data_IF_715937104286
#
_entry.id   IF_715937104286
#
_cell.length_a   1.000
_cell.length_b   1.000
_cell.length_c   1.000
_cell.angle_alpha   90.00
_cell.angle_beta   90.00
_cell.angle_gamma   90.00
#
_symmetry.space_group_name_H-M   'P 1'
#
loop_
_entity.id
_entity.type
_entity.pdbx_description
1 polymer ?
#
# COMPACT_ATOMS: atom_id res chain seq x y z
N UNK A 1 -66.68 32.48 -37.07
CA UNK A 1 -66.11 32.82 -37.01
C UNK A 1 -65.57 31.75 -35.81
N UNK A 2 -63.85 31.43 -36.36
CA UNK A 2 -63.46 29.93 -35.38
C UNK A 2 -63.58 30.42 -33.64
N UNK A 3 -63.87 29.66 -33.06
CA UNK A 3 -63.61 29.06 -31.84
C UNK A 3 -62.42 28.09 -31.96
N UNK A 4 -61.35 28.96 -31.21
CA UNK A 4 -60.08 27.97 -31.34
C UNK A 4 -60.05 27.43 -29.54
N UNK A 5 -59.72 26.22 -30.07
CA UNK A 5 -60.06 25.47 -28.34
C UNK A 5 -58.50 25.71 -27.53
N UNK A 6 -58.60 26.15 -26.08
CA UNK A 6 -57.61 26.51 -25.54
C UNK A 6 -57.32 24.98 -24.92
N UNK A 7 -56.08 24.59 -25.94
CA UNK A 7 -55.74 23.46 -25.08
C UNK A 7 -55.14 23.81 -23.76
N UNK A 8 -55.63 23.35 -22.62
CA UNK A 8 -55.20 23.75 -21.11
C UNK A 8 -53.56 22.54 -21.02
N UNK A 9 -52.76 23.68 -20.90
CA UNK A 9 -51.23 23.23 -21.30
C UNK A 9 -50.90 23.27 -19.44
N UNK A 10 -51.12 22.02 -18.78
CA UNK A 10 -51.39 22.01 -17.37
C UNK A 10 -50.92 20.51 -17.16
N UNK A 11 -49.91 20.03 -17.96
CA UNK A 11 -49.04 18.51 -17.22
C UNK A 11 -47.56 18.47 -17.55
N UNK A 12 -46.91 19.39 -17.26
CA UNK A 12 -45.29 19.35 -17.39
C UNK A 12 -44.79 18.74 -16.40
N UNK A 13 -44.86 19.13 -15.38
CA UNK A 13 -43.86 18.92 -14.03
C UNK A 13 -45.17 18.18 -12.90
N UNK A 14 -44.53 17.36 -12.05
CA UNK A 14 -45.35 16.85 -10.79
C UNK A 14 -44.51 17.21 -9.57
N UNK A 15 -45.17 18.07 -8.96
CA UNK A 15 -44.42 18.00 -7.15
C UNK A 15 -44.34 17.22 -6.11
N UNK A 16 -43.13 16.64 -6.27
CA UNK A 16 -43.71 15.71 -5.28
C UNK A 16 -42.71 16.09 -3.77
N UNK A 17 -42.85 15.69 -2.80
CA UNK A 17 -42.55 15.86 -1.26
C UNK A 17 -41.59 14.73 -1.34
N UNK A 18 -40.22 14.74 -0.78
CA UNK A 18 -38.94 14.20 -0.26
C UNK A 18 -39.22 14.12 1.10
N UNK A 19 -39.57 12.92 1.23
CA UNK A 19 -39.12 11.97 3.06
C UNK A 19 -37.71 11.89 2.86
N UNK A 20 -37.03 12.90 3.59
CA UNK A 20 -35.66 12.98 4.09
C UNK A 20 -36.02 11.41 4.84
N UNK A 21 -36.11 10.91 5.49
CA UNK A 21 -36.17 9.71 6.39
C UNK A 21 -36.20 8.81 5.66
N UNK A 22 -37.00 8.68 4.31
CA UNK A 22 -37.02 7.32 3.60
C UNK A 22 -36.05 7.31 2.26
N UNK A 23 -35.69 8.91 2.03
CA UNK A 23 -33.74 8.77 0.84
C UNK A 23 -32.82 8.05 1.81
N UNK A 24 -33.01 8.72 3.12
CA UNK A 24 -31.67 8.46 3.76
C UNK A 24 -31.55 6.77 4.40
N UNK A 25 -32.72 6.04 4.85
CA UNK A 25 -32.89 4.73 4.69
C UNK A 25 -32.65 4.07 3.55
N UNK A 26 -33.37 4.67 2.63
CA UNK A 26 -32.81 3.96 0.91
C UNK A 26 -31.38 4.15 1.25
N UNK A 27 -30.82 5.51 0.90
CA UNK A 27 -28.89 5.56 0.58
C UNK A 27 -28.28 4.76 1.79
N UNK A 28 -28.71 4.39 2.80
CA UNK A 28 -27.78 3.66 4.26
C UNK A 28 -28.21 2.06 3.26
N UNK A 29 -28.94 1.70 3.10
CA UNK A 29 -29.89 0.40 2.36
C UNK A 29 -28.76 -0.06 1.11
N UNK A 30 -28.66 1.13 0.21
CA UNK A 30 -27.98 0.80 -0.89
C UNK A 30 -26.71 0.54 -0.65
N UNK A 31 -26.26 1.59 0.11
CA UNK A 31 -24.22 1.63 0.47
C UNK A 31 -24.01 0.52 1.51
N UNK A 32 -24.76 0.08 2.30
CA UNK A 32 -24.81 -0.85 2.65
C UNK A 32 -24.67 -2.41 1.37
N UNK A 33 -25.36 -2.73 0.90
CA UNK A 33 -25.78 -3.48 -0.69
C UNK A 33 -24.45 -3.32 -0.97
N UNK A 34 -24.27 -2.36 -1.22
CA UNK A 34 -22.58 -1.84 -2.17
C UNK A 34 -21.58 -2.33 -1.12
N UNK A 35 -21.52 -2.17 -0.29
CA UNK A 35 -20.23 -2.51 0.89
C UNK A 35 -20.42 -3.62 0.80
N UNK A 36 -21.51 -4.76 1.38
CA UNK A 36 -21.25 -5.97 0.98
C UNK A 36 -21.08 -6.86 0.07
N UNK A 37 -21.65 -6.38 -1.22
CA UNK A 37 -20.95 -6.75 -2.51
C UNK A 37 -19.24 -7.18 -2.46
N UNK A 38 -18.61 -5.27 -2.55
CA UNK A 38 -17.66 -5.60 -2.34
C UNK A 38 -16.60 -5.96 -1.47
N UNK A 39 -16.66 -6.21 -0.19
CA UNK A 39 -16.76 -6.81 0.71
C UNK A 39 -16.44 -8.31 0.54
N UNK A 40 -17.49 -8.72 0.11
CA UNK A 40 -17.34 -10.51 -0.24
C UNK A 40 -16.17 -10.61 -1.52
N UNK A 41 -16.59 -9.73 -2.89
CA UNK A 41 -15.55 -10.18 -3.68
C UNK A 41 -14.00 -9.38 -3.29
N UNK A 42 -14.13 -8.68 -2.90
CA UNK A 42 -12.46 -8.50 -2.11
C UNK A 42 -11.97 -9.85 -1.38
N UNK A 43 -12.84 -10.02 -0.57
CA UNK A 43 -12.53 -11.39 0.37
C UNK A 43 -12.56 -12.50 -0.76
N UNK A 44 -13.11 -12.98 -1.13
CA UNK A 44 -12.50 -14.18 -2.11
C UNK A 44 -11.62 -13.90 -2.69
N UNK A 45 -11.23 -12.55 -3.56
CA UNK A 45 -10.23 -12.33 -4.21
C UNK A 45 -8.78 -12.46 -3.30
N UNK A 46 -9.18 -11.86 -2.03
CA UNK A 46 -8.23 -11.93 -1.30
C UNK A 46 -7.94 -13.42 -0.48
N UNK A 47 -8.73 -13.69 -0.38
CA UNK A 47 -8.51 -15.56 0.17
C UNK A 47 -7.42 -16.58 -0.91
N UNK A 48 -8.26 -16.04 -2.30
CA UNK A 48 -7.78 -16.69 -3.70
C UNK A 48 -6.09 -16.18 -3.68
N UNK A 49 -5.74 -15.11 -3.94
CA UNK A 49 -4.37 -14.36 -3.33
C UNK A 49 -3.75 -15.33 -2.62
N UNK A 50 -3.85 -14.85 -1.62
CA UNK A 50 -3.22 -15.14 -0.44
C UNK A 50 -2.75 -17.26 -0.09
N UNK A 51 -3.78 -17.85 -0.87
CA UNK A 51 -3.91 -19.31 -0.55
C UNK A 51 -2.98 -19.32 -1.87
N UNK A 52 -3.07 -19.02 -2.85
CA UNK A 52 -2.21 -19.32 -4.18
C UNK A 52 -0.62 -18.99 -3.56
N UNK A 53 -0.42 -17.77 -2.71
CA UNK A 53 0.61 -17.27 -2.66
C UNK A 53 1.00 -18.61 -1.43
N UNK A 54 1.06 -19.33 -0.80
CA UNK A 54 1.11 -20.14 0.22
C UNK A 54 1.66 -21.51 -0.21
N UNK A 55 0.54 -21.87 -1.42
CA UNK A 55 0.97 -23.11 -2.27
C UNK A 55 2.56 -22.72 -2.62
N UNK A 56 1.88 -22.05 -3.40
CA UNK A 56 3.13 -21.72 -4.54
C UNK A 56 4.72 -21.41 -4.04
N UNK A 57 4.82 -20.25 -2.70
CA UNK A 57 5.60 -20.56 -1.86
C UNK A 57 6.21 -21.82 -1.45
N UNK A 58 5.16 -22.60 -0.84
CA UNK A 58 5.53 -23.96 -0.81
C UNK A 58 5.91 -24.74 -1.01
N UNK A 59 5.97 -25.05 -2.69
CA UNK A 59 6.46 -25.81 -3.54
C UNK A 59 7.73 -25.30 -4.21
N UNK A 60 7.91 -24.32 -4.27
CA UNK A 60 8.96 -23.30 -4.72
C UNK A 60 10.56 -23.80 -4.16
N UNK A 61 11.25 -24.74 -4.80
CA UNK A 61 12.25 -25.19 -4.99
C UNK A 61 13.52 -23.72 -4.50
N UNK A 62 13.95 -23.59 -3.72
CA UNK A 62 15.18 -22.54 -3.38
C UNK A 62 16.03 -22.71 -4.46
N UNK A 63 16.81 -21.60 -5.46
CA UNK A 63 17.91 -21.56 -6.11
C UNK A 63 19.12 -20.74 -5.50
N UNK A 64 20.28 -21.22 -5.12
CA UNK A 64 21.62 -20.21 -4.89
C UNK A 64 22.37 -19.39 -5.78
N UNK A 65 22.44 -20.90 -7.10
CA UNK A 65 22.99 -20.30 -8.41
C UNK A 65 21.67 -19.70 -9.57
N UNK A 66 21.85 -18.38 -9.64
CA UNK A 66 21.22 -17.64 -11.03
C UNK A 66 22.61 -17.56 -11.55
N UNK A 67 22.87 -18.74 -12.40
CA UNK A 67 23.74 -17.74 -13.76
C UNK A 67 23.43 -16.69 -14.19
N UNK A 68 24.72 -15.56 -13.81
CA UNK A 68 24.77 -13.98 -14.44
C UNK A 68 25.57 -14.54 -15.53
N UNK A 69 25.72 -15.70 -16.11
CA UNK A 69 26.54 -16.07 -18.01
C UNK A 69 25.41 -16.50 -18.26
N UNK A 70 25.39 -15.67 -19.15
CA UNK A 70 24.45 -15.37 -20.46
C UNK A 70 24.36 -16.88 -20.63
N UNK A 71 22.83 -17.05 -21.09
CA UNK A 71 21.82 -18.13 -21.62
C UNK A 71 21.12 -19.02 -20.76
N UNK A 72 20.23 -19.37 -20.33
CA UNK A 72 18.99 -19.98 -19.75
C UNK A 72 18.52 -19.86 -18.50
N UNK A 73 16.90 -19.22 -18.52
CA UNK A 73 15.86 -19.45 -18.36
C UNK A 73 15.61 -19.11 -17.18
N UNK A 74 16.21 -17.91 -15.82
CA UNK A 74 15.89 -17.31 -14.68
C UNK A 74 15.36 -16.10 -14.55
N UNK A 75 15.98 -15.46 -15.94
CA UNK A 75 15.41 -13.69 -15.84
C UNK A 75 14.64 -13.27 -16.80
N UNK A 76 13.72 -14.77 -17.59
CA UNK A 76 12.58 -14.44 -18.11
C UNK A 76 11.32 -13.55 -17.14
N UNK A 77 11.00 -12.45 -17.33
CA UNK A 77 9.84 -11.81 -17.07
C UNK A 77 10.04 -10.86 -15.34
N UNK A 78 10.90 -10.26 -15.44
CA UNK A 78 10.91 -9.08 -13.91
C UNK A 78 11.09 -7.80 -14.38
N UNK A 79 10.19 -7.20 -14.66
CA UNK A 79 9.59 -6.04 -15.23
C UNK A 79 9.76 -4.67 -14.37
N UNK A 80 11.40 -4.48 -14.36
CA UNK A 80 12.03 -3.38 -13.63
C UNK A 80 11.65 -1.62 -14.22
N UNK A 81 10.93 -0.98 -13.70
CA UNK A 81 10.85 0.34 -14.20
C UNK A 81 11.73 1.05 -13.49
N UNK A 82 13.08 1.00 -14.11
CA UNK A 82 14.22 2.13 -13.73
C UNK A 82 13.59 3.01 -15.47
N UNK A 83 13.93 4.78 -15.29
CA UNK A 83 13.31 5.63 -16.46
C UNK A 83 13.65 5.31 -17.24
N UNK A 84 13.11 5.28 -18.86
CA UNK A 84 13.42 5.46 -20.05
C UNK A 84 14.72 5.33 -20.63
N UNK A 85 15.80 6.33 -19.90
CA UNK A 85 16.73 6.79 -20.47
C UNK A 85 17.86 6.56 -19.58
N UNK A 86 18.07 4.90 -18.70
CA UNK A 86 18.89 4.21 -18.48
C UNK A 86 18.64 3.02 -19.11
N UNK A 87 18.34 2.55 -20.32
CA UNK A 87 17.82 1.79 -21.32
C UNK A 87 19.44 1.02 -22.02
N UNK A 88 20.32 1.87 -21.99
CA UNK A 88 21.68 1.50 -22.25
C UNK A 88 22.40 0.18 -21.42
N UNK A 89 22.16 -1.17 -21.23
CA UNK A 89 22.69 -2.23 -21.03
C UNK A 89 21.99 -3.28 -20.27
N UNK A 90 21.06 -3.01 -20.09
CA UNK A 90 20.12 -4.40 -19.46
C UNK A 90 19.01 -4.87 -20.39
N UNK A 91 19.46 -5.89 -21.05
CA UNK A 91 19.00 -6.57 -22.41
C UNK A 91 17.38 -7.32 -22.14
N UNK A 92 17.21 -7.58 -20.73
CA UNK A 92 15.47 -8.49 -20.99
C UNK A 92 14.82 -7.57 -19.66
N UNK A 93 14.32 -6.56 -20.32
CA UNK A 93 13.22 -5.92 -19.36
C UNK A 93 11.97 -5.73 -20.58
N UNK A 94 11.00 -6.58 -20.21
CA UNK A 94 9.61 -6.23 -21.00
C UNK A 94 9.35 -4.66 -21.53
N UNK A 95 8.62 -4.22 -22.15
CA UNK A 95 8.21 -3.15 -22.63
C UNK A 95 6.72 -3.49 -22.77
N UNK A 96 5.73 -3.38 -22.02
CA UNK A 96 4.55 -3.10 -22.10
C UNK A 96 4.00 -2.03 -22.86
N UNK A 97 2.80 -2.36 -23.56
CA UNK A 97 2.13 -1.56 -24.15
C UNK A 97 1.40 -0.68 -23.08
N UNK A 98 1.26 0.13 -22.47
CA UNK A 98 0.86 0.96 -21.80
C UNK A 98 -0.49 2.03 -22.35
N UNK A 99 -1.37 1.82 -22.06
CA UNK A 99 -2.44 2.19 -21.88
C UNK A 99 -2.98 2.74 -21.23
N UNK A 100 -3.80 4.33 -21.44
CA UNK A 100 -4.47 5.32 -20.29
C UNK A 100 -5.87 4.32 -19.73
N UNK A 101 -6.05 4.07 -19.05
CA UNK A 101 -6.92 3.87 -17.93
C UNK A 101 -7.58 4.91 -17.08
N UNK A 102 -9.43 5.17 -17.64
CA UNK A 102 -9.57 5.64 -17.04
C UNK A 102 -10.13 5.45 -15.65
N UNK A 103 -9.68 4.04 -15.23
CA UNK A 103 -10.25 3.97 -14.07
C UNK A 103 -9.18 4.01 -12.86
N UNK A 104 -7.79 3.86 -13.14
CA UNK A 104 -6.66 4.66 -12.55
C UNK A 104 -6.26 5.63 -13.13
N UNK A 105 -6.86 6.67 -14.18
CA UNK A 105 -6.36 7.84 -14.54
C UNK A 105 -4.75 8.21 -14.50
N UNK A 106 -3.89 6.88 -14.88
CA UNK A 106 -2.56 6.68 -15.50
C UNK A 106 -2.63 5.82 -16.75
N UNK A 107 -1.11 5.23 -16.84
CA UNK A 107 -0.96 4.25 -17.79
C UNK A 107 -0.79 2.99 -17.16
N UNK A 108 -1.22 2.26 -17.52
CA UNK A 108 -1.89 1.01 -17.32
C UNK A 108 -1.45 -0.19 -18.39
N UNK A 109 -0.58 -1.42 -17.89
CA UNK A 109 -0.82 -2.56 -18.66
C UNK A 109 -1.63 -3.78 -18.21
N UNK A 110 -2.40 -4.50 -18.65
CA UNK A 110 -3.31 -5.16 -17.92
C UNK A 110 -2.98 -6.80 -18.24
N UNK A 111 -1.80 -6.94 -19.22
CA UNK A 111 -0.91 -8.19 -19.57
C UNK A 111 0.10 -8.56 -18.38
N UNK A 112 0.53 -7.95 -17.97
CA UNK A 112 1.79 -8.11 -16.78
C UNK A 112 1.34 -7.38 -15.26
N UNK A 113 2.40 -7.84 -14.59
CA UNK A 113 2.50 -7.38 -13.32
C UNK A 113 3.62 -6.67 -13.24
N UNK A 114 3.56 -5.43 -12.07
CA UNK A 114 4.65 -4.77 -11.66
C UNK A 114 5.90 -5.01 -10.65
N UNK A 115 6.60 -4.64 -10.68
CA UNK A 115 7.45 -5.12 -9.31
C UNK A 115 8.17 -3.48 -9.17
N UNK A 116 8.27 -3.48 -7.68
CA UNK A 116 8.63 -2.64 -6.82
C UNK A 116 9.80 -3.00 -6.13
N UNK A 117 11.24 -2.46 -6.00
CA UNK A 117 11.86 -2.89 -5.10
C UNK A 117 12.53 -1.10 -4.39
N UNK A 118 12.79 -1.28 -3.33
CA UNK A 118 13.34 -0.88 -2.52
C UNK A 118 14.71 -0.10 -2.84
N UNK A 119 14.75 1.02 -3.07
CA UNK A 119 16.32 1.36 -3.26
C UNK A 119 17.64 0.64 -2.88
N UNK A 120 17.19 0.99 -1.49
CA UNK A 120 18.22 -0.34 -0.59
C UNK A 120 18.42 -1.67 -0.45
N UNK A 121 17.67 -2.05 -1.27
CA UNK A 121 17.79 -3.52 -1.32
C UNK A 121 18.41 -3.80 -3.04
N UNK A 122 19.61 -4.93 -2.55
CA UNK A 122 20.26 -5.28 -4.51
C UNK A 122 18.54 -5.71 -4.79
N UNK A 123 19.01 -5.48 -6.04
CA UNK A 123 18.25 -6.03 -6.78
C UNK A 123 18.48 -8.14 -7.07
N UNK A 124 19.57 -8.02 -7.50
CA UNK A 124 20.53 -9.23 -7.77
C UNK A 124 20.68 -10.26 -6.69
N UNK A 125 20.34 -9.70 -5.51
CA UNK A 125 20.17 -10.51 -4.59
C UNK A 125 19.82 -12.31 -4.73
N UNK A 126 19.93 -13.02 -3.97
CA UNK A 126 19.72 -14.50 -4.24
C UNK A 126 18.20 -14.56 -3.45
N UNK A 127 18.25 -13.82 -2.61
CA UNK A 127 16.89 -13.57 -1.53
C UNK A 127 15.75 -13.15 -2.40
N UNK A 128 15.92 -12.15 -3.22
CA UNK A 128 15.22 -11.35 -4.22
C UNK A 128 14.80 -11.73 -5.63
N UNK A 129 15.98 -12.65 -6.08
CA UNK A 129 15.46 -13.46 -7.30
C UNK A 129 14.82 -14.59 -7.36
N UNK A 130 14.50 -15.60 -6.18
CA UNK A 130 14.29 -16.44 -5.41
C UNK A 130 12.41 -15.63 -5.29
N UNK A 131 12.41 -14.66 -4.70
CA UNK A 131 11.30 -14.48 -4.28
C UNK A 131 10.40 -13.64 -5.49
N UNK A 132 11.29 -13.00 -6.59
CA UNK A 132 10.55 -12.73 -7.66
C UNK A 132 10.13 -14.25 -8.71
N UNK A 133 10.73 -15.27 -8.55
CA UNK A 133 10.80 -16.27 -9.31
C UNK A 133 9.44 -16.89 -8.79
N UNK A 134 8.74 -17.15 -7.73
CA UNK A 134 7.86 -17.74 -7.11
C UNK A 134 7.01 -16.96 -7.07
N UNK A 135 7.09 -15.56 -6.67
CA UNK A 135 5.66 -14.30 -7.09
C UNK A 135 5.63 -14.62 -8.61
N UNK A 136 6.05 -14.65 -9.78
CA UNK A 136 5.68 -14.84 -11.13
C UNK A 136 4.58 -15.65 -11.16
N UNK A 137 3.95 -16.62 -10.40
CA UNK A 137 2.70 -17.10 -10.19
C UNK A 137 1.48 -16.70 -9.83
N UNK A 138 1.81 -15.90 -9.25
CA UNK A 138 0.90 -14.68 -8.38
C UNK A 138 0.12 -14.06 -9.66
N UNK A 139 0.62 -14.14 -11.05
CA UNK A 139 0.00 -13.01 -12.00
C UNK A 139 -0.97 -13.68 -12.67
N UNK A 140 -1.22 -14.91 -13.13
CA UNK A 140 -2.39 -15.64 -13.49
C UNK A 140 -3.53 -15.62 -12.31
N UNK A 141 -3.18 -15.17 -11.16
CA UNK A 141 -4.53 -15.21 -10.21
C UNK A 141 -4.70 -13.53 -9.93
N UNK A 142 -3.89 -12.75 -10.36
CA UNK A 142 -4.54 -11.27 -10.46
C UNK A 142 -4.94 -11.37 -11.62
N UNK A 143 -4.97 -11.21 -12.70
CA UNK A 143 -5.83 -11.61 -14.10
C UNK A 143 -7.00 -11.89 -13.72
N UNK A 144 -7.27 -13.48 -13.04
CA UNK A 144 -8.23 -13.99 -12.58
C UNK A 144 -9.16 -13.09 -11.90
N UNK A 145 -8.92 -12.39 -11.30
CA UNK A 145 -9.12 -12.03 -10.20
C UNK A 145 -9.91 -10.41 -10.74
N UNK A 146 -8.88 -10.08 -11.43
CA UNK A 146 -9.79 -8.66 -12.36
C UNK A 146 -10.70 -9.11 -13.37
N UNK A 147 -10.65 -10.67 -13.85
CA UNK A 147 -11.64 -10.93 -14.96
C UNK A 147 -13.03 -11.38 -13.89
N UNK A 148 -12.59 -11.70 -12.99
CA UNK A 148 -14.15 -11.93 -11.60
C UNK A 148 -14.96 -10.71 -11.63
N UNK A 149 -14.33 -9.67 -11.12
CA UNK A 149 -14.44 -8.11 -10.76
C UNK A 149 -13.68 -6.95 -11.56
N UNK A 150 -14.03 -6.36 -12.70
CA UNK A 150 -13.80 -5.91 -13.68
C UNK A 150 -13.74 -4.04 -12.75
N UNK A 151 -14.16 -4.28 -11.35
CA UNK A 151 -14.15 -2.64 -11.09
C UNK A 151 -12.65 -2.60 -10.04
N UNK A 152 -12.31 -3.89 -9.72
CA UNK A 152 -11.09 -3.92 -8.77
C UNK A 152 -9.87 -2.73 -9.32
N UNK A 153 -9.06 -2.41 -8.23
CA UNK A 153 -7.97 -1.57 -8.27
C UNK A 153 -7.03 -2.24 -8.30
N UNK A 154 -5.49 -1.44 -7.59
CA UNK A 154 -4.49 -1.87 -8.05
C UNK A 154 -4.61 -2.99 -6.61
N UNK A 155 -4.19 -4.70 -7.13
CA UNK A 155 -3.73 -5.61 -6.51
C UNK A 155 -2.31 -5.46 -5.80
N UNK A 156 -1.73 -6.04 -4.77
CA UNK A 156 -0.72 -5.93 -4.71
C UNK A 156 -0.36 -6.83 -3.12
N UNK A 157 0.42 -7.20 -3.83
CA UNK A 157 1.29 -8.79 -2.91
C UNK A 157 2.65 -7.83 -2.01
N UNK A 158 2.73 -7.81 -0.92
CA UNK A 158 4.17 -7.15 -0.18
C UNK A 158 4.92 -8.30 -0.03
N UNK A 159 6.46 -8.62 -0.18
CA UNK A 159 6.69 -9.66 0.42
C UNK A 159 7.36 -9.15 1.65
N UNK A 160 8.02 -10.12 2.89
CA UNK A 160 8.30 -9.87 3.96
C UNK A 160 10.07 -9.36 3.38
N UNK A 161 10.53 -9.70 2.26
CA UNK A 161 11.78 -9.15 1.68
C UNK A 161 11.92 -7.56 1.40
N UNK A 162 10.98 -7.04 1.22
CA UNK A 162 10.73 -5.60 0.99
C UNK A 162 9.68 -5.49 -0.37
N UNK A 163 9.75 -6.53 -1.39
CA UNK A 163 9.29 -6.56 -2.85
C UNK A 163 7.93 -6.19 -2.68
N UNK A 164 7.93 -5.26 -3.88
CA UNK A 164 6.06 -5.38 -4.40
C UNK A 164 6.06 -5.82 -5.46
N UNK A 165 4.91 -6.69 -5.44
CA UNK A 165 4.43 -6.72 -7.06
C UNK A 165 2.74 -6.13 -6.91
N UNK A 166 2.49 -5.52 -7.77
CA UNK A 166 0.81 -4.94 -8.45
C UNK A 166 0.61 -4.94 -9.42
N UNK A 167 -0.46 -5.28 -9.73
CA UNK A 167 -1.24 -5.67 -10.83
C UNK A 167 -2.54 -4.58 -10.61
N UNK A 168 -2.77 -3.47 -11.86
CA UNK A 168 -2.28 -4.01 -13.37
C UNK A 168 -0.69 -3.32 -13.51
N UNK A 169 0.32 -3.61 -13.96
CA UNK A 169 1.87 -3.20 -14.15
C UNK A 169 1.13 -1.64 -14.44
N UNK A 170 2.11 -0.55 -14.11
CA UNK A 170 2.45 0.91 -14.46
C UNK A 170 3.68 1.21 -13.78
N UNK A 171 4.32 2.35 -14.61
CA UNK A 171 5.64 2.83 -14.02
C UNK A 171 5.13 3.84 -12.93
N UNK A 172 6.43 3.48 -12.09
CA UNK A 172 5.91 3.55 -10.39
C UNK A 172 5.89 5.29 -10.17
N UNK A 173 7.02 5.69 -11.23
CA UNK A 173 7.39 7.27 -11.01
C UNK A 173 6.81 7.51 -12.73
N UNK A 174 6.10 8.57 -12.78
CA UNK A 174 5.83 9.82 -13.42
C UNK A 174 7.04 10.64 -14.25
N UNK A 175 7.85 10.18 -14.87
CA UNK A 175 8.88 10.53 -15.61
C UNK A 175 9.02 12.22 -16.08
N UNK A 176 7.45 12.70 -15.85
CA UNK A 176 7.41 13.93 -16.15
C UNK A 176 7.49 14.59 -15.31
N UNK A 177 6.85 14.38 -13.70
CA UNK A 177 6.60 14.91 -12.57
C UNK A 177 8.03 15.28 -11.50
N UNK A 178 8.71 14.03 -11.87
CA UNK A 178 9.60 13.60 -10.56
C UNK A 178 10.97 13.06 -11.06
N UNK A 179 11.60 13.79 -11.66
CA UNK A 179 13.31 13.56 -12.01
C UNK A 179 14.31 13.67 -11.71
N UNK A 180 14.06 13.94 -10.26
CA UNK A 180 15.27 14.55 -9.28
C UNK A 180 14.36 13.80 -8.44
N UNK A 181 13.23 13.58 -7.35
CA UNK A 181 13.35 12.47 -6.32
C UNK A 181 13.45 11.19 -6.08
N UNK A 182 14.05 10.87 -5.58
CA UNK A 182 14.51 9.72 -4.75
C UNK A 182 13.36 9.28 -4.23
N UNK A 183 13.07 8.02 -4.34
CA UNK A 183 12.61 7.21 -3.86
C UNK A 183 12.60 6.65 -2.36
N UNK A 184 11.51 6.33 -1.69
CA UNK A 184 12.19 6.20 -0.21
C UNK A 184 11.42 5.19 -0.19
N UNK A 185 10.38 4.31 -1.16
CA UNK A 185 9.31 3.81 -0.92
C UNK A 185 9.46 2.24 -0.05
N UNK A 186 9.00 1.79 1.15
CA UNK A 186 9.53 0.59 1.26
C UNK A 186 7.79 -0.15 2.15
N UNK A 187 7.62 -1.44 1.21
CA UNK A 187 6.21 -1.62 1.68
C UNK A 187 5.91 -2.27 3.19
N UNK A 188 7.10 -2.69 3.73
CA UNK A 188 6.98 -2.90 5.14
C UNK A 188 7.10 -1.97 6.00
N UNK A 189 6.91 -0.63 5.77
CA UNK A 189 6.88 0.26 6.45
C UNK A 189 5.38 0.81 6.11
N UNK A 190 4.75 0.29 5.14
CA UNK A 190 3.13 0.90 4.92
C UNK A 190 2.32 0.65 5.72
N UNK A 191 1.22 1.72 6.41
CA UNK A 191 0.43 1.17 7.07
C UNK A 191 -0.40 -0.26 7.30
N UNK A 192 -0.76 -0.36 5.41
CA UNK A 192 -1.42 -1.22 4.85
C UNK A 192 -1.40 -2.67 5.16
N UNK A 193 0.31 -2.69 5.06
CA UNK A 193 0.87 -3.99 5.53
C UNK A 193 1.48 -4.36 6.85
N UNK A 194 1.23 -3.17 7.63
CA UNK A 194 1.89 -3.56 9.17
C UNK A 194 0.34 -4.11 9.92
N UNK A 195 -0.85 -3.43 9.82
CA UNK A 195 -1.76 -3.64 9.84
C UNK A 195 -2.55 -5.18 9.95
N UNK A 196 -1.80 -5.56 8.66
CA UNK A 196 -2.06 -7.24 8.18
C UNK A 196 -1.18 -8.24 9.03
N UNK A 197 0.41 -7.76 9.52
CA UNK A 197 1.54 -8.02 9.61
C UNK A 197 1.68 -8.42 11.58
N UNK A 198 0.53 -7.23 12.13
CA UNK A 198 1.07 -7.64 13.51
C UNK A 198 -0.81 -6.76 13.84
N UNK A 199 -0.91 -7.49 14.73
CA UNK A 199 -2.14 -7.25 16.06
C UNK A 199 -2.17 -5.65 16.57
N UNK A 200 -2.68 -4.75 16.64
CA UNK A 200 -3.03 -3.96 17.76
C UNK A 200 -2.35 -4.12 19.02
N UNK A 201 -1.08 -3.23 19.12
CA UNK A 201 -0.47 -3.05 20.77
C UNK A 201 -0.09 -2.47 21.72
N UNK A 202 0.12 -2.66 23.23
CA UNK A 202 0.36 -1.43 23.79
C UNK A 202 2.17 -1.28 24.04
N UNK A 203 2.78 -0.16 23.95
CA UNK A 203 4.03 0.25 23.83
C UNK A 203 4.52 0.80 24.33
N UNK A 204 5.71 0.65 25.34
CA UNK A 204 6.22 1.57 25.97
C UNK A 204 7.55 1.90 25.83
N UNK A 205 8.11 3.10 25.81
CA UNK A 205 9.66 3.51 25.11
C UNK A 205 10.28 3.95 26.33
N UNK A 206 11.37 3.57 26.86
CA UNK A 206 12.05 4.08 27.89
C UNK A 206 13.43 4.81 27.06
N UNK A 207 13.32 5.88 27.11
CA UNK A 207 14.53 6.76 26.54
C UNK A 207 15.68 6.79 27.82
N UNK A 208 16.85 6.28 27.72
CA UNK A 208 17.98 7.10 28.71
C UNK A 208 17.98 8.67 28.41
N UNK A 209 18.01 9.25 29.07
CA UNK A 209 18.74 10.64 29.23
C UNK A 209 19.60 10.80 30.27
N UNK A 210 20.77 10.09 30.48
CA UNK A 210 21.42 9.96 31.76
C UNK A 210 22.65 11.02 30.47
N UNK A 211 23.91 11.69 31.55
CA UNK A 211 24.54 12.61 30.33
C UNK A 211 25.73 11.76 29.60
N UNK A 212 25.16 10.30 29.69
CA UNK A 212 26.36 10.08 28.75
C UNK A 212 25.88 9.61 27.08
N UNK A 213 24.83 9.78 27.33
CA UNK A 213 23.75 9.76 25.56
C UNK A 213 23.87 11.40 24.98
N UNK A 214 24.41 12.28 25.83
CA UNK A 214 24.27 13.62 24.85
C UNK A 214 25.10 13.44 23.38
N UNK A 215 24.94 14.80 22.67
CA UNK A 215 25.01 14.69 21.40
C UNK A 215 24.95 14.13 20.60
N UNK A 216 25.78 13.34 19.36
CA UNK A 216 24.99 12.74 18.64
C UNK A 216 24.51 11.07 19.00
N UNK A 217 24.90 10.30 19.96
CA UNK A 217 23.98 9.41 20.30
C UNK A 217 22.80 9.97 21.11
N UNK A 218 22.34 11.15 21.48
CA UNK A 218 20.65 11.66 21.93
C UNK A 218 20.08 11.74 20.53
N UNK A 219 21.25 12.28 19.26
CA UNK A 219 20.29 12.57 17.91
C UNK A 219 19.72 11.19 17.23
N UNK A 220 20.70 10.12 17.14
CA UNK A 220 20.36 8.82 16.88
C UNK A 220 19.43 7.94 17.64
N UNK A 221 19.11 8.09 19.00
CA UNK A 221 18.14 7.74 19.41
C UNK A 221 16.65 8.70 19.43
N UNK A 222 16.83 9.82 19.58
CA UNK A 222 15.94 10.44 18.28
C UNK A 222 15.29 10.19 17.48
N UNK A 223 16.41 9.90 16.15
CA UNK A 223 15.39 9.61 14.86
C UNK A 223 15.35 7.93 15.03
N UNK A 224 15.40 7.26 15.60
CA UNK A 224 15.00 6.07 16.19
C UNK A 224 13.57 5.65 16.70
N UNK A 225 13.42 6.45 17.67
CA UNK A 225 12.08 6.42 18.44
C UNK A 225 11.15 7.21 17.49
N UNK A 226 11.47 8.07 16.46
CA UNK A 226 10.69 9.11 15.63
C UNK A 226 10.26 8.06 14.34
N UNK A 227 11.10 6.99 13.95
CA UNK A 227 11.05 6.01 12.79
C UNK A 227 10.34 5.23 13.86
N UNK A 228 10.73 4.33 14.89
CA UNK A 228 9.52 3.77 15.18
C UNK A 228 7.85 3.78 15.61
N UNK A 229 7.92 5.11 15.85
CA UNK A 229 6.56 5.83 16.19
C UNK A 229 5.44 5.58 14.88
N UNK A 230 6.18 5.30 13.42
CA UNK A 230 6.08 5.54 11.91
C UNK A 230 5.36 4.21 11.78
N UNK A 231 5.84 3.41 12.51
CA UNK A 231 5.31 1.95 12.75
C UNK A 231 4.38 1.46 13.28
N UNK A 232 3.83 2.37 13.89
CA UNK A 232 2.30 2.33 14.51
C UNK A 232 1.21 2.63 14.05
N UNK A 233 0.16 1.86 14.30
CA UNK A 233 -1.22 2.27 13.41
C UNK A 233 -2.16 3.51 14.85
N UNK A 234 -3.38 3.71 14.10
CA UNK A 234 -3.82 4.63 15.31
C UNK A 234 -4.51 3.63 15.90
N UNK A 235 -4.62 2.16 15.78
CA UNK A 235 -5.23 1.21 16.91
C UNK A 235 -4.18 0.86 17.93
N UNK A 236 -3.08 1.40 17.81
CA UNK A 236 -1.90 1.03 18.68
C UNK A 236 -1.57 1.65 19.68
N UNK A 237 -1.27 1.46 21.01
CA UNK A 237 -1.31 2.41 22.34
C UNK A 237 0.84 2.16 22.09
N UNK A 238 0.64 4.28 22.82
CA UNK A 238 1.81 4.38 23.20
C UNK A 238 2.94 5.09 23.81
N UNK A 239 3.34 5.00 24.99
CA UNK A 239 3.83 6.06 26.12
C UNK A 239 5.56 5.84 26.17
N UNK A 240 5.44 7.16 25.84
CA UNK A 240 7.12 7.26 25.67
C UNK A 240 8.15 7.90 27.42
N UNK A 241 8.36 7.22 28.22
CA UNK A 241 9.20 7.71 29.52
C UNK A 241 10.70 7.91 29.64
N UNK A 242 11.35 9.05 30.13
CA UNK A 242 12.80 9.14 30.37
C UNK A 242 12.76 8.46 31.53
N UNK A 243 14.52 8.41 31.64
CA UNK A 243 15.01 7.97 32.51
C UNK A 243 16.56 8.56 32.96
N UNK A 244 16.23 9.24 33.63
CA UNK A 244 18.12 9.70 34.05
C UNK A 244 18.47 9.19 35.72
N UNK A 245 19.32 9.29 35.99
CA UNK A 245 19.98 8.18 36.89
C UNK A 245 19.46 9.27 38.45
N UNK A 246 19.18 10.21 38.57
CA UNK A 246 18.71 11.50 39.44
C UNK A 246 17.18 11.39 39.90
N UNK A 247 16.38 10.95 38.46
CA UNK A 247 14.68 11.22 38.67
C UNK A 247 14.33 10.33 37.40
N UNK A 248 12.94 9.72 37.47
CA UNK A 248 12.20 9.22 36.60
C UNK A 248 11.16 10.39 36.65
N UNK A 249 11.10 11.12 35.29
CA UNK A 249 10.45 11.95 34.68
C UNK A 249 9.39 11.40 33.22
N UNK A 250 8.02 10.98 34.01
CA UNK A 250 7.08 10.68 32.88
C UNK A 250 6.79 12.02 32.43
N UNK A 251 6.46 12.05 30.80
CA UNK A 251 5.95 13.60 30.83
C UNK A 251 4.42 14.04 31.21
N UNK A 252 5.05 14.93 31.70
CA UNK A 252 4.07 15.39 32.76
C UNK A 252 2.50 15.63 32.49
N UNK A 253 1.87 15.43 31.23
CA UNK A 253 0.78 15.42 30.72
C UNK A 253 0.40 14.46 30.49
N UNK A 254 0.51 12.84 30.57
CA UNK A 254 0.12 12.13 29.90
C UNK A 254 0.90 10.62 31.17
N UNK A 255 -0.18 10.11 31.90
CA UNK A 255 0.07 9.08 32.61
C UNK A 255 -0.78 7.79 32.68
N UNK A 256 -0.79 7.82 31.48
CA UNK A 256 -1.64 6.56 30.54
C UNK A 256 -1.37 6.48 29.62
N UNK A 257 -1.41 5.23 28.59
CA UNK A 257 -1.16 5.09 27.76
C UNK A 257 -2.01 5.80 26.65
N UNK A 258 -1.81 6.10 25.06
CA UNK A 258 -2.64 7.08 24.89
C UNK A 258 -2.78 6.30 23.44
N UNK A 259 -3.74 6.28 22.75
CA UNK A 259 -3.95 5.44 21.52
C UNK A 259 -3.03 6.69 20.63
N UNK A 260 -2.31 6.45 19.40
CA UNK A 260 -1.11 6.18 18.46
C UNK A 260 -2.18 7.67 17.74
N UNK A 261 -2.49 8.32 17.86
CA UNK A 261 -3.46 9.42 16.95
C UNK A 261 -2.31 10.36 15.77
N UNK A 262 -2.40 10.87 15.12
CA UNK A 262 -1.46 11.82 13.83
C UNK A 262 -1.16 12.94 15.17
N UNK A 263 -2.08 13.33 16.09
CA UNK A 263 -1.65 14.59 16.54
C UNK A 263 -1.13 14.17 18.06
N UNK A 264 -1.18 12.98 18.93
CA UNK A 264 -0.27 12.37 19.66
C UNK A 264 1.46 12.29 19.04
N UNK A 265 1.37 11.18 17.76
CA UNK A 265 2.66 11.58 17.34
C UNK A 265 3.47 12.40 16.62
N UNK A 266 2.70 13.46 16.28
CA UNK A 266 3.45 15.07 16.08
C UNK A 266 3.57 15.96 17.41
N UNK A 267 2.81 15.63 18.46
CA UNK A 267 2.96 16.01 19.73
C UNK A 267 4.54 14.75 20.76
N UNK A 268 4.61 14.05 20.68
CA UNK A 268 5.57 12.94 20.76
C UNK A 268 6.97 13.61 19.70
N UNK A 269 6.92 13.91 18.89
CA UNK A 269 7.80 14.21 17.98
C UNK A 269 8.57 15.62 17.66
N UNK A 270 7.62 16.78 18.14
CA UNK A 270 7.89 17.80 18.96
C UNK A 270 8.17 17.79 20.28
N UNK A 271 8.29 17.25 21.14
CA UNK A 271 8.64 17.23 22.57
C UNK A 271 9.95 16.96 22.33
N UNK A 272 10.49 16.01 21.55
CA UNK A 272 11.57 16.15 21.24
C UNK A 272 12.98 16.75 20.99
#
# INVERSE_FOLDING_TARGET
PSTIPITNSFHLYTVEQNDAEELVARAARNIEQLLRKRSAALEVGRTKLATAAEVFQKEHAWKDEFEVNGREKCTDQYTYYLDANETEGRKYRIRPDFKEDPSFKRLTDHNHTAVHIPTDIYDGSTIVLNELNWTEALEDVFKKNREDDPTLLWQVFGSATGLARYYPASPWMDARKTPSKIDLYDVRRRPWYIQGAASPKDMLILVDASGSVSGLTLKLIRTSVSEMLETLSDDDYVNVVYVSIISFFTWSSFARGLTVHVQIKQRVKCAF
#
